data_IF_352503433064
#
_entry.id   IF_352503433064
#
_cell.length_a   1.000
_cell.length_b   1.000
_cell.length_c   1.000
_cell.angle_alpha   90.00
_cell.angle_beta   90.00
_cell.angle_gamma   90.00
#
_symmetry.space_group_name_H-M   'P 1'
#
loop_
_entity.id
_entity.type
_entity.pdbx_description
1 polymer ?
#
# COMPACT_ATOMS: atom_id res chain seq x y z
N UNK A 1 8.76 25.91 4.68
CA UNK A 1 7.73 25.85 6.14
C UNK A 1 6.87 25.04 5.47
N UNK A 2 5.67 25.36 4.53
CA UNK A 2 4.51 24.89 4.11
C UNK A 2 4.80 23.41 3.64
N UNK A 3 6.17 22.75 3.02
CA UNK A 3 6.40 21.92 2.84
C UNK A 3 6.42 20.23 4.22
N UNK A 4 6.71 21.36 5.00
CA UNK A 4 7.24 20.70 6.57
C UNK A 4 6.01 20.23 7.20
N UNK A 5 5.31 21.43 6.96
CA UNK A 5 3.78 21.12 7.77
C UNK A 5 3.03 19.62 7.14
N UNK A 6 2.60 20.10 5.44
CA UNK A 6 2.06 18.98 4.94
C UNK A 6 2.92 17.74 5.11
N UNK A 7 3.84 17.68 5.59
CA UNK A 7 4.61 16.37 5.76
C UNK A 7 4.28 15.73 6.92
N UNK A 8 4.50 16.85 8.50
CA UNK A 8 3.84 16.35 9.26
C UNK A 8 2.19 16.02 9.41
N UNK A 9 1.40 16.66 9.03
CA UNK A 9 -0.10 16.35 8.60
C UNK A 9 -0.40 14.76 7.84
N UNK A 10 0.67 14.34 6.42
CA UNK A 10 0.61 13.26 6.12
C UNK A 10 0.88 11.89 6.83
N UNK A 11 1.72 12.49 7.51
CA UNK A 11 2.63 11.54 8.65
C UNK A 11 1.33 10.94 9.75
N UNK A 12 0.35 12.22 10.44
CA UNK A 12 -0.62 11.86 11.25
C UNK A 12 -1.50 11.25 10.71
N UNK A 13 -2.11 11.87 9.93
CA UNK A 13 -2.92 11.22 8.86
C UNK A 13 -2.76 9.68 8.13
N UNK A 14 -1.57 9.32 8.02
CA UNK A 14 -1.60 7.55 7.62
C UNK A 14 -1.33 6.80 8.81
N UNK A 15 -0.66 7.64 10.28
CA UNK A 15 -1.31 6.78 11.33
C UNK A 15 -2.41 6.85 12.21
N UNK A 16 -3.43 7.79 11.86
CA UNK A 16 -4.64 7.50 12.30
C UNK A 16 -5.36 6.54 10.93
N UNK A 17 -5.41 6.51 10.01
CA UNK A 17 -5.91 5.65 8.94
C UNK A 17 -5.32 4.23 9.25
N UNK A 18 -4.38 3.85 9.96
CA UNK A 18 -3.37 2.57 10.02
C UNK A 18 -4.40 1.91 11.38
N UNK A 19 -4.46 3.26 12.63
CA UNK A 19 -4.97 2.98 13.67
C UNK A 19 -6.31 3.00 13.55
N UNK A 20 -7.15 3.02 12.84
CA UNK A 20 -8.69 3.02 12.55
C UNK A 20 -8.91 1.53 11.68
N UNK A 21 -8.27 1.34 10.69
CA UNK A 21 -7.84 0.32 10.09
C UNK A 21 -7.77 -1.25 11.09
N UNK A 22 -6.98 -1.20 11.92
CA UNK A 22 -6.79 -2.00 13.23
C UNK A 22 -7.77 -1.75 14.06
N UNK A 23 -8.33 -0.52 14.57
CA UNK A 23 -9.39 -0.42 15.30
C UNK A 23 -11.03 -0.99 14.99
N UNK A 24 -11.01 -1.11 13.79
CA UNK A 24 -12.22 -2.09 13.28
C UNK A 24 -11.92 -3.67 13.20
N UNK A 25 -10.31 -3.93 12.92
CA UNK A 25 -10.41 -5.17 12.83
C UNK A 25 -10.69 -6.00 14.02
N UNK A 26 -10.09 -5.45 15.26
CA UNK A 26 -10.15 -5.85 16.69
C UNK A 26 -11.76 -5.66 17.27
N UNK A 27 -12.66 -4.37 16.61
CA UNK A 27 -13.93 -4.18 17.20
C UNK A 27 -15.19 -5.57 16.42
N UNK A 28 -14.81 -5.66 15.33
CA UNK A 28 -15.05 -6.84 14.43
C UNK A 28 -14.83 -8.22 14.90
N UNK A 29 -13.74 -8.61 15.65
CA UNK A 29 -13.42 -9.54 16.68
C UNK A 29 -14.24 -9.78 17.49
N UNK A 30 -14.35 -8.74 18.29
CA UNK A 30 -15.19 -8.57 19.80
C UNK A 30 -16.55 -9.48 19.65
N UNK A 31 -17.02 -8.39 18.47
CA UNK A 31 -18.43 -8.58 17.98
C UNK A 31 -18.38 -9.92 17.58
N UNK A 32 -17.86 -10.67 16.77
CA UNK A 32 -18.02 -11.40 16.45
C UNK A 32 -17.54 -13.03 17.29
N UNK A 33 -16.77 -12.75 18.24
CA UNK A 33 -16.60 -13.56 19.47
C UNK A 33 -17.78 -13.53 20.47
N UNK A 34 -18.22 -12.41 20.66
CA UNK A 34 -19.55 -12.14 21.34
C UNK A 34 -21.18 -12.95 20.63
N UNK A 35 -21.19 -12.97 19.61
CA UNK A 35 -22.35 -13.77 18.17
C UNK A 35 -22.03 -14.45 18.55
N UNK A 36 -20.99 -15.42 18.37
CA UNK A 36 -20.56 -16.74 18.12
C UNK A 36 -20.42 -17.53 19.40
N UNK A 37 -20.92 -16.82 20.74
CA UNK A 37 -21.14 -17.28 22.11
C UNK A 37 -22.91 -17.95 21.94
N UNK A 38 -23.73 -17.38 21.16
CA UNK A 38 -25.06 -17.36 21.32
C UNK A 38 -25.19 -18.75 20.45
N UNK A 39 -24.22 -19.20 19.70
CA UNK A 39 -24.57 -20.67 19.29
C UNK A 39 -24.06 -21.82 20.08
N UNK A 40 -24.81 -22.95 19.09
CA UNK A 40 -24.48 -24.61 20.03
C UNK A 40 -22.85 -24.41 19.37
N UNK A 41 -21.92 -25.39 20.80
CA UNK A 41 -20.08 -25.65 20.52
C UNK A 41 -19.98 -25.88 19.55
N UNK A 42 -20.70 -27.01 18.79
CA UNK A 42 -19.67 -27.07 17.20
C UNK A 42 -20.08 -26.00 16.39
N UNK A 43 -21.27 -25.21 16.35
CA UNK A 43 -21.45 -24.20 15.63
C UNK A 43 -20.82 -22.90 15.51
N UNK A 44 -20.64 -23.15 17.10
CA UNK A 44 -19.28 -21.70 17.57
C UNK A 44 -17.81 -21.99 17.80
N UNK A 45 -17.71 -23.27 17.57
CA UNK A 45 -15.69 -23.89 17.08
C UNK A 45 -15.73 -23.25 15.33
N UNK A 46 -16.55 -23.89 14.58
CA UNK A 46 -16.52 -23.29 13.35
C UNK A 46 -17.14 -22.02 12.81
N UNK A 47 -17.65 -21.16 13.14
CA UNK A 47 -17.69 -19.73 13.46
C UNK A 47 -15.78 -19.15 13.79
N UNK A 48 -15.71 -19.48 14.62
CA UNK A 48 -14.63 -18.82 15.26
C UNK A 48 -13.41 -19.62 14.56
N UNK A 49 -13.34 -20.60 13.52
CA UNK A 49 -12.22 -21.19 13.26
C UNK A 49 -11.75 -20.30 11.81
N UNK A 50 -13.31 -20.09 11.06
CA UNK A 50 -13.29 -19.75 9.94
C UNK A 50 -13.13 -17.83 10.03
N UNK A 51 -13.93 -17.21 10.98
CA UNK A 51 -13.69 -16.11 11.20
C UNK A 51 -12.33 -15.98 11.88
N UNK A 52 -11.59 -16.70 12.70
CA UNK A 52 -10.00 -16.77 12.43
C UNK A 52 -8.76 -16.94 11.68
N UNK A 53 -9.16 -17.62 10.66
CA UNK A 53 -8.85 -17.80 9.45
C UNK A 53 -8.74 -17.05 8.32
N UNK A 54 -9.85 -16.45 8.18
CA UNK A 54 -10.23 -15.41 7.33
C UNK A 54 -9.45 -13.64 7.98
N UNK A 55 -9.54 -13.40 9.72
CA UNK A 55 -8.61 -12.66 9.69
C UNK A 55 -7.38 -12.35 10.12
N UNK A 56 -6.64 -13.88 9.45
CA UNK A 56 -5.47 -13.91 9.51
C UNK A 56 -4.72 -13.82 8.25
N UNK A 57 -5.81 -14.46 7.43
CA UNK A 57 -5.06 -13.97 6.39
C UNK A 57 -5.33 -12.57 5.41
N UNK A 58 -6.39 -11.88 5.83
CA UNK A 58 -6.80 -10.86 5.45
C UNK A 58 -5.47 -9.68 5.92
N UNK A 59 -4.63 -9.94 7.56
CA UNK A 59 -4.48 -9.06 8.11
C UNK A 59 -2.55 -9.24 7.21
N UNK A 60 -2.22 -10.63 7.23
CA UNK A 60 -1.37 -10.95 6.35
C UNK A 60 -1.16 -10.36 5.12
N UNK A 61 -2.33 -10.48 3.85
CA UNK A 61 -2.01 -9.95 2.58
C UNK A 61 -2.37 -8.34 2.82
N UNK A 62 -2.77 -7.35 3.85
CA UNK A 62 -2.49 -6.08 4.32
C UNK A 62 -1.48 -5.78 4.57
N UNK A 63 -0.44 -6.30 5.19
CA UNK A 63 0.94 -6.25 6.18
C UNK A 63 1.84 -6.08 5.01
N UNK A 64 0.90 -7.56 4.05
CA UNK A 64 2.02 -7.39 2.58
C UNK A 64 2.04 -6.04 1.31
N UNK A 65 1.02 -5.71 1.69
CA UNK A 65 0.78 -4.34 0.52
C UNK A 65 1.26 -3.18 1.35
N UNK A 66 1.25 -3.52 2.91
CA UNK A 66 2.12 -2.37 3.16
C UNK A 66 4.09 -2.16 2.86
N UNK A 67 4.38 -3.27 3.36
CA UNK A 67 6.00 -3.69 3.23
C UNK A 67 6.81 -4.10 2.00
N UNK A 68 5.74 -4.29 0.92
CA UNK A 68 6.36 -4.93 -0.63
C UNK A 68 6.70 -3.50 -1.31
N UNK A 69 8.10 -3.38 -2.00
CA UNK A 69 8.36 -2.64 -2.44
C UNK A 69 7.83 -2.43 -3.77
N UNK A 70 6.98 -1.22 -4.26
CA UNK A 70 6.07 -1.24 -5.33
C UNK A 70 6.86 -0.87 -6.85
N UNK A 71 7.91 -1.13 -6.39
CA UNK A 71 8.88 -0.93 -8.01
C UNK A 71 9.36 0.37 -8.94
N UNK A 72 9.76 0.66 -7.01
CA UNK A 72 10.79 1.93 -6.97
C UNK A 72 11.47 2.12 -8.13
N UNK A 73 11.94 2.74 -8.83
CA UNK A 73 13.08 3.36 -9.52
C UNK A 73 13.91 4.35 -9.46
N UNK A 74 15.33 3.95 -9.51
CA UNK A 74 16.61 4.86 -9.55
C UNK A 74 17.56 5.18 -10.59
N UNK A 75 18.01 5.89 -10.30
CA UNK A 75 19.07 6.19 -11.55
C UNK A 75 19.62 5.10 -12.25
N UNK A 76 20.11 4.51 -11.11
CA UNK A 76 21.30 3.13 -11.72
C UNK A 76 20.36 1.84 -12.41
N UNK A 77 18.75 2.12 -12.52
CA UNK A 77 18.00 1.32 -13.29
C UNK A 77 18.15 1.62 -14.62
N UNK A 78 18.95 2.74 -14.93
CA UNK A 78 19.19 3.16 -16.57
C UNK A 78 20.92 3.15 -16.78
N UNK A 79 21.37 2.33 -16.10
CA UNK A 79 23.03 2.38 -16.76
C UNK A 79 23.31 2.78 -18.20
N UNK A 80 24.18 3.96 -18.32
CA UNK A 80 24.14 4.72 -19.33
C UNK A 80 24.31 4.01 -20.81
N UNK A 81 23.33 3.52 -21.35
CA UNK A 81 22.77 2.59 -22.76
C UNK A 81 22.39 2.90 -23.41
N UNK A 82 21.84 3.58 -24.64
CA UNK A 82 21.60 3.73 -25.94
C UNK A 82 19.66 3.42 -25.57
N UNK A 83 19.37 4.22 -24.91
CA UNK A 83 18.04 4.81 -24.93
C UNK A 83 17.95 5.12 -26.07
N UNK A 84 17.15 4.22 -27.37
CA UNK A 84 16.74 4.99 -28.72
C UNK A 84 16.05 5.92 -28.32
N UNK A 85 16.23 7.62 -28.40
CA UNK A 85 15.66 8.90 -27.87
C UNK A 85 14.62 9.02 -29.31
N UNK A 86 14.85 8.42 -30.24
CA UNK A 86 13.63 7.82 -31.24
C UNK A 86 12.44 7.17 -31.12
N UNK A 87 12.57 6.48 -30.02
CA UNK A 87 11.23 5.70 -29.15
C UNK A 87 10.44 6.87 -29.05
N UNK A 88 9.62 7.57 -29.32
CA UNK A 88 8.67 8.50 -29.16
C UNK A 88 7.57 8.48 -27.99
N UNK A 89 7.96 7.24 -26.92
CA UNK A 89 6.95 6.78 -26.32
C UNK A 89 8.14 6.51 -24.95
N UNK A 90 9.17 7.28 -24.90
CA UNK A 90 9.83 7.54 -23.77
C UNK A 90 9.89 8.70 -23.29
N UNK A 91 9.16 8.57 -22.14
CA UNK A 91 8.91 10.29 -21.44
C UNK A 91 9.79 10.34 -20.04
N UNK A 92 10.11 11.69 -19.97
CA UNK A 92 10.82 11.62 -18.79
C UNK A 92 10.93 12.54 -17.68
N UNK A 93 11.08 11.76 -16.63
CA UNK A 93 10.90 12.42 -15.40
C UNK A 93 11.05 13.58 -14.25
N UNK A 94 11.05 15.01 -14.62
CA UNK A 94 11.73 16.24 -14.48
C UNK A 94 12.17 16.07 -12.86
N UNK A 95 11.42 15.55 -11.85
CA UNK A 95 11.09 15.26 -10.90
C UNK A 95 12.42 14.70 -10.29
N UNK A 96 12.83 13.47 -11.25
CA UNK A 96 13.62 12.25 -10.10
C UNK A 96 14.66 12.35 -11.30
N UNK A 97 14.93 12.95 -12.46
CA UNK A 97 15.62 13.54 -13.44
C UNK A 97 16.64 12.20 -13.48
N UNK A 98 15.86 11.40 -14.55
CA UNK A 98 15.71 10.40 -15.68
C UNK A 98 14.92 9.57 -15.58
N UNK A 99 15.32 8.90 -17.45
CA UNK A 99 13.91 8.72 -18.48
C UNK A 99 12.85 7.56 -17.72
N UNK A 100 11.23 7.82 -18.04
CA UNK A 100 10.64 6.59 -17.56
C UNK A 100 10.98 5.76 -18.67
N UNK A 101 10.42 4.81 -17.87
CA UNK A 101 10.17 2.98 -18.85
C UNK A 101 8.52 3.36 -19.06
N UNK A 102 8.09 2.77 -19.80
CA UNK A 102 6.52 2.44 -20.34
C UNK A 102 5.50 1.64 -18.80
N UNK A 103 4.96 2.78 -18.98
CA UNK A 103 4.30 2.62 -17.49
C UNK A 103 4.57 2.45 -16.45
N UNK A 104 5.38 3.77 -16.29
CA UNK A 104 6.02 4.48 -15.14
C UNK A 104 5.57 5.70 -14.92
N UNK A 105 5.14 6.18 -13.99
CA UNK A 105 4.74 7.09 -12.98
C UNK A 105 5.22 7.71 -11.58
N UNK A 106 5.45 9.09 -12.12
CA UNK A 106 6.12 9.63 -10.31
C UNK A 106 4.39 9.99 -9.78
N UNK A 107 5.02 9.20 -8.27
CA UNK A 107 4.48 9.02 -7.14
C UNK A 107 4.92 10.54 -6.77
N UNK A 108 3.83 11.70 -6.53
CA UNK A 108 4.01 12.99 -5.92
C UNK A 108 4.31 12.38 -4.12
N UNK A 109 3.40 11.18 -3.97
CA UNK A 109 3.26 11.24 -2.12
C UNK A 109 4.84 10.67 -1.81
N UNK A 110 4.77 9.45 -2.50
CA UNK A 110 6.41 8.72 -2.14
C UNK A 110 7.56 9.66 -2.63
N UNK A 111 7.88 10.55 -3.63
CA UNK A 111 8.36 11.31 -4.47
C UNK A 111 9.34 10.61 -4.90
N UNK A 112 8.93 9.63 -5.76
CA UNK A 112 9.77 8.20 -5.99
C UNK A 112 8.93 7.97 -7.75
N UNK A 113 9.53 7.22 -8.44
CA UNK A 113 8.93 7.12 -9.66
C UNK A 113 8.51 5.95 -9.53
N UNK A 114 7.51 5.04 -9.77
CA UNK A 114 7.24 3.29 -9.90
C UNK A 114 6.59 3.10 -11.26
N UNK A 115 7.25 1.65 -11.57
CA UNK A 115 7.19 1.03 -12.50
C UNK A 115 5.95 0.25 -12.55
N UNK A 116 5.18 0.26 -13.81
CA UNK A 116 3.60 0.01 -13.52
C UNK A 116 2.37 1.17 -12.52
N UNK A 117 2.90 1.49 -12.04
CA UNK A 117 2.01 2.41 -11.30
C UNK A 117 0.80 2.91 -11.72
N UNK A 118 0.26 2.16 -10.91
CA UNK A 118 -1.48 2.42 -10.66
C UNK A 118 -1.96 3.62 -9.78
N UNK A 119 -1.79 3.55 -8.66
CA UNK A 119 -2.06 4.49 -7.49
C UNK A 119 -1.01 4.25 -6.49
N UNK A 120 -1.41 5.58 -5.99
CA UNK A 120 -0.69 5.86 -4.35
C UNK A 120 -2.19 5.17 -3.37
N UNK A 121 -2.08 4.04 -2.54
CA UNK A 121 -2.92 3.84 -1.69
C UNK A 121 -2.99 4.42 -0.24
N UNK A 122 -3.47 5.33 0.15
CA UNK A 122 -3.52 5.87 1.35
C UNK A 122 -3.59 4.45 2.79
N UNK A 123 -4.61 3.64 2.41
CA UNK A 123 -5.03 2.85 2.97
C UNK A 123 -4.23 1.87 3.53
N UNK A 124 -2.65 1.68 2.76
CA UNK A 124 -1.47 0.60 2.93
C UNK A 124 -0.31 1.62 2.51
N UNK A 125 -0.23 3.11 2.75
CA UNK A 125 0.81 3.78 2.65
C UNK A 125 1.24 3.80 1.71
N UNK A 126 1.29 3.26 0.80
CA UNK A 126 2.26 2.44 -0.37
C UNK A 126 1.86 2.60 -1.53
N UNK A 127 2.76 2.75 -3.08
CA UNK A 127 2.32 2.34 -3.66
C UNK A 127 1.68 0.83 -4.46
N UNK A 128 0.88 1.19 -5.55
CA UNK A 128 0.43 -0.38 -6.18
C UNK A 128 0.85 -0.17 -7.68
N UNK A 129 1.63 -1.02 -8.17
CA UNK A 129 2.36 -1.12 -9.39
C UNK A 129 2.77 -2.35 -9.38
#
# INVERSE_FOLDING_TARGET
>A
MINKIKGIFRVLYNYATLLLVYGLIIQASYLCFKYALTFSTKIRIACLISFGFTTFMTLWCHIKCLLKNPGHLNKSDFPGENINIYDHNISYCKKCNFPKIKRAHHCSVCNKCVKKMDHHCTWINNCVG
#
